data_IF_497170736487
#
_entry.id   IF_497170736487
#
_cell.length_a   1.000
_cell.length_b   1.000
_cell.length_c   1.000
_cell.angle_alpha   90.00
_cell.angle_beta   90.00
_cell.angle_gamma   90.00
#
_symmetry.space_group_name_H-M   'P 1'
#
loop_
_entity.id
_entity.type
_entity.pdbx_description
1 polymer ?
#
# COMPACT_ATOMS: atom_id res chain seq x y z
N UNK A 1 -10.24 2.71 73.88
CA UNK A 1 -10.37 1.55 73.10
C UNK A 1 -10.52 3.16 71.60
N UNK A 2 -9.61 3.06 70.95
CA UNK A 2 -9.02 3.48 69.84
C UNK A 2 -9.68 2.24 68.54
N UNK A 3 -10.71 2.82 68.04
CA UNK A 3 -11.10 2.18 66.50
C UNK A 3 -10.54 2.65 65.23
N UNK A 4 -9.75 2.17 64.83
CA UNK A 4 -8.70 2.56 63.21
C UNK A 4 -9.98 2.03 62.59
N UNK A 5 -10.16 2.52 61.23
CA UNK A 5 -10.71 2.42 60.05
C UNK A 5 -9.25 1.95 59.27
N UNK A 6 -9.87 0.57 58.21
CA UNK A 6 -8.78 0.54 57.18
C UNK A 6 -9.13 1.29 56.60
N UNK A 7 -7.89 1.86 56.12
CA UNK A 7 -7.55 2.92 54.66
C UNK A 7 -7.16 1.74 53.77
N UNK A 8 -7.56 0.65 53.11
CA UNK A 8 -6.98 -0.40 52.13
C UNK A 8 -7.85 -0.57 50.80
N UNK A 9 -8.75 0.04 50.49
CA UNK A 9 -9.49 0.03 49.11
C UNK A 9 -9.36 1.17 48.14
N UNK A 10 -8.47 1.84 47.66
CA UNK A 10 -8.37 2.71 46.94
C UNK A 10 -7.31 2.61 45.89
N UNK A 11 -6.62 1.60 45.81
CA UNK A 11 -5.56 1.83 44.41
C UNK A 11 -5.47 0.45 43.18
N UNK A 12 -6.70 0.14 42.93
CA UNK A 12 -6.40 -0.52 42.09
C UNK A 12 -7.61 -0.31 40.82
N UNK A 13 -7.54 1.27 40.27
CA UNK A 13 -8.73 1.16 38.94
C UNK A 13 -7.18 2.57 38.45
N UNK A 14 -6.35 1.61 38.20
CA UNK A 14 -4.77 2.28 37.28
C UNK A 14 -4.44 1.24 36.21
N UNK A 15 -4.73 1.59 34.59
CA UNK A 15 -4.31 1.00 33.27
C UNK A 15 -5.31 0.04 32.90
N UNK A 16 -6.19 -0.63 32.12
CA UNK A 16 -6.32 -0.45 31.21
C UNK A 16 -6.81 0.40 30.15
N UNK A 17 -5.62 1.24 29.63
CA UNK A 17 -5.12 1.80 28.34
C UNK A 17 -4.96 0.90 27.62
N UNK A 18 -5.62 0.56 26.67
CA UNK A 18 -5.77 -0.50 25.99
C UNK A 18 -4.77 0.62 25.18
N UNK A 19 -3.54 0.49 24.73
CA UNK A 19 -2.94 0.83 23.71
C UNK A 19 -3.64 0.07 22.16
N UNK A 20 -4.51 0.64 21.96
CA UNK A 20 -4.67 0.06 20.39
C UNK A 20 -3.56 0.71 19.35
N UNK A 21 -2.99 -0.66 18.88
CA UNK A 21 -1.86 -0.19 17.83
C UNK A 21 -2.22 0.60 16.93
N UNK A 22 -1.58 1.87 16.79
CA UNK A 22 -2.14 2.66 15.37
C UNK A 22 -2.20 1.84 14.02
N UNK A 23 -1.29 1.10 14.14
CA UNK A 23 -1.49 0.36 13.23
C UNK A 23 -1.63 -1.43 13.62
N UNK A 24 -2.54 -2.12 13.14
CA UNK A 24 -3.11 -3.25 13.24
C UNK A 24 -2.92 -4.16 11.92
N UNK A 25 -1.67 -4.53 11.43
CA UNK A 25 -1.46 -4.97 10.25
C UNK A 25 -2.26 -6.74 9.85
N UNK A 26 -2.91 -6.79 9.22
CA UNK A 26 -3.83 -7.38 8.63
C UNK A 26 -3.26 -8.21 7.29
N UNK A 27 -3.03 -9.31 7.32
CA UNK A 27 -2.98 -10.29 5.76
C UNK A 27 -4.28 -9.99 4.77
N UNK A 28 -3.74 -10.13 3.73
CA UNK A 28 -4.40 -9.84 2.35
C UNK A 28 -4.46 -10.82 1.31
N UNK A 29 -5.38 -11.06 1.16
CA UNK A 29 -4.84 -12.25 -0.63
C UNK A 29 -5.70 -11.58 -1.61
N UNK A 30 -5.79 -11.30 -2.81
CA UNK A 30 -6.77 -11.07 -3.85
C UNK A 30 -7.63 -12.57 -4.27
N UNK A 31 -8.84 -12.60 -4.79
CA UNK A 31 -9.27 -13.71 -5.19
C UNK A 31 -8.37 -13.84 -6.65
N UNK A 32 -8.22 -15.31 -6.62
CA UNK A 32 -7.77 -15.77 -7.62
C UNK A 32 -6.44 -15.41 -7.76
N UNK A 33 -5.63 -14.78 -6.82
CA UNK A 33 -4.30 -14.96 -6.82
C UNK A 33 -3.17 -15.09 -5.69
N UNK A 34 -2.23 -15.82 -6.22
CA UNK A 34 -1.13 -16.32 -5.04
C UNK A 34 -0.61 -15.06 -3.77
N UNK A 35 -0.66 -13.81 -4.51
CA UNK A 35 -0.49 -12.55 -3.79
C UNK A 35 -0.82 -12.43 -2.19
N UNK A 36 0.20 -12.28 -1.67
CA UNK A 36 0.15 -12.47 -0.56
C UNK A 36 0.53 -10.86 0.20
N UNK A 37 -0.28 -10.11 0.71
CA UNK A 37 0.18 -8.88 1.27
C UNK A 37 -0.55 -8.46 2.44
N UNK A 38 -0.08 -7.65 3.05
CA UNK A 38 -0.03 -6.85 4.48
C UNK A 38 -0.99 -5.00 4.86
N UNK A 39 -1.99 -4.75 4.96
CA UNK A 39 -2.50 -3.66 5.31
C UNK A 39 -2.39 -2.97 6.72
N UNK A 40 -2.12 -1.83 7.33
CA UNK A 40 -2.68 -1.92 8.67
C UNK A 40 -3.40 -1.13 9.38
N UNK A 41 -4.61 -1.53 8.69
CA UNK A 41 -6.06 -1.49 8.42
C UNK A 41 -7.13 -2.33 8.34
N UNK A 42 -8.35 -2.18 8.33
CA UNK A 42 -9.19 -3.05 7.60
C UNK A 42 -9.41 -2.56 6.42
N UNK A 43 -9.43 -3.44 5.01
CA UNK A 43 -9.44 -2.62 3.65
C UNK A 43 -11.00 -2.43 3.45
N UNK A 44 -10.82 -1.38 2.98
CA UNK A 44 -12.41 -1.50 1.96
C UNK A 44 -11.71 -1.66 0.96
N UNK A 45 -12.68 -3.16 -0.23
CA UNK A 45 -12.11 -3.57 -1.41
C UNK A 45 -13.09 -3.33 -2.93
N UNK A 46 -12.75 -2.88 -3.65
CA UNK A 46 -13.62 -2.97 -5.06
C UNK A 46 -12.89 -3.59 -6.05
N UNK A 47 -13.28 -3.68 -7.21
CA UNK A 47 -12.94 -4.23 -8.65
C UNK A 47 -13.68 -3.26 -9.95
N UNK A 48 -12.67 -2.73 -10.21
CA UNK A 48 -12.95 -1.92 -11.39
C UNK A 48 -12.09 -2.33 -12.88
N UNK A 49 -13.33 -1.74 -13.90
CA UNK A 49 -12.47 -2.36 -15.48
C UNK A 49 -12.16 -1.05 -15.41
N UNK A 50 -10.41 -0.96 -15.91
CA UNK A 50 -9.72 0.18 -15.79
C UNK A 50 -8.94 0.18 -17.08
N UNK A 51 -8.67 1.50 -17.78
CA UNK A 51 -7.38 0.94 -18.75
C UNK A 51 -5.82 1.14 -18.36
N UNK A 52 -4.90 0.31 -18.18
CA UNK A 52 -3.98 0.25 -17.82
C UNK A 52 -2.65 0.61 -18.99
N UNK A 53 -1.86 1.30 -18.90
CA UNK A 53 -1.31 1.04 -20.22
C UNK A 53 -1.75 1.09 -21.70
N UNK A 54 -3.37 1.38 -21.80
CA UNK A 54 -4.21 1.33 -22.97
C UNK A 54 -4.81 -0.10 -22.74
N UNK A 55 -4.31 -1.38 -22.04
CA UNK A 55 -4.94 -2.10 -21.99
C UNK A 55 -5.82 -2.42 -20.84
N UNK A 56 -7.59 -2.96 -20.96
CA UNK A 56 -8.56 -3.22 -20.19
C UNK A 56 -7.87 -3.99 -19.60
N UNK A 57 -8.15 -3.90 -17.99
CA UNK A 57 -8.22 -4.77 -17.04
C UNK A 57 -8.77 -4.91 -16.09
N UNK A 58 -9.70 -6.06 -15.52
CA UNK A 58 -9.89 -6.01 -14.07
C UNK A 58 -9.01 -5.86 -12.74
N UNK A 59 -9.26 -4.27 -12.30
CA UNK A 59 -8.29 -4.11 -11.22
C UNK A 59 -8.78 -4.21 -9.94
N UNK A 60 -8.52 -5.19 -9.05
CA UNK A 60 -8.40 -5.43 -7.83
C UNK A 60 -7.89 -4.36 -7.07
N UNK A 61 -8.80 -3.61 -5.99
CA UNK A 61 -8.12 -2.43 -5.04
C UNK A 61 -8.77 -2.76 -4.13
N UNK A 62 -7.53 -3.06 -2.54
CA UNK A 62 -7.74 -2.61 -1.49
C UNK A 62 -7.23 -1.88 -0.69
N UNK A 63 -7.68 -0.78 0.25
CA UNK A 63 -7.46 0.80 1.00
C UNK A 63 -7.97 0.53 1.85
N UNK A 64 -7.18 1.24 2.71
CA UNK A 64 -7.65 1.80 4.04
C UNK A 64 -6.63 3.21 4.39
N UNK A 65 -6.78 3.77 5.51
CA UNK A 65 -6.35 5.12 6.25
C UNK A 65 -6.03 4.32 7.56
N UNK A 66 -4.27 4.79 8.15
CA UNK A 66 -3.83 4.52 9.31
C UNK A 66 -2.68 5.42 9.53
N UNK A 67 -2.79 5.78 10.58
CA UNK A 67 -1.51 6.55 11.01
C UNK A 67 -1.70 8.18 10.28
N UNK A 68 -2.68 8.78 9.78
CA UNK A 68 -2.96 10.12 8.81
C UNK A 68 -2.41 9.63 7.36
N UNK A 69 -2.11 8.28 6.97
CA UNK A 69 -1.95 8.04 5.90
C UNK A 69 -3.07 6.81 4.78
N UNK A 70 -3.16 7.51 3.50
CA UNK A 70 -3.88 6.55 2.86
C UNK A 70 -3.06 5.41 1.75
N UNK A 71 -3.18 4.39 2.70
CA UNK A 71 -2.44 3.19 2.05
C UNK A 71 -3.31 2.73 0.96
N UNK A 72 -3.21 2.27 -0.34
CA UNK A 72 -3.81 1.20 -1.28
C UNK A 72 -2.87 0.40 -1.95
N UNK A 73 -3.38 -0.78 -1.79
CA UNK A 73 -3.03 -2.14 -2.77
C UNK A 73 -3.76 -2.74 -4.16
N UNK A 74 -3.05 -2.38 -5.06
CA UNK A 74 -3.88 -2.95 -6.39
C UNK A 74 -3.18 -3.71 -6.88
N UNK A 75 -3.93 -5.14 -7.80
CA UNK A 75 -3.56 -5.85 -8.62
C UNK A 75 -3.92 -6.28 -9.88
N UNK A 76 -3.84 -6.78 -10.88
CA UNK A 76 -4.79 -7.38 -12.24
C UNK A 76 -4.12 -8.21 -12.68
N UNK A 77 -5.04 -9.10 -13.02
CA UNK A 77 -4.07 -10.12 -14.23
C UNK A 77 -3.80 -10.06 -15.40
N UNK A 78 -2.78 -10.08 -16.17
CA UNK A 78 -2.60 -9.53 -17.56
C UNK A 78 -3.06 -10.86 -18.57
N UNK A 79 -3.91 -10.70 -19.60
CA UNK A 79 -4.22 -11.58 -21.04
C UNK A 79 -2.69 -12.10 -21.15
N UNK A 80 -2.62 -13.55 -21.61
CA UNK A 80 -1.36 -13.88 -22.28
C UNK A 80 -0.98 -12.87 -23.69
N UNK A 81 0.08 -12.47 -23.53
CA UNK A 81 0.93 -11.89 -24.71
C UNK A 81 0.71 -10.16 -24.24
N UNK A 82 -0.02 -10.08 -23.42
CA UNK A 82 -0.04 -8.07 -22.77
C UNK A 82 1.42 -8.44 -22.15
N UNK A 83 2.24 -7.03 -23.12
CA UNK A 83 3.67 -6.45 -22.42
C UNK A 83 3.71 -5.63 -20.95
N UNK A 84 3.83 -6.88 -19.59
CA UNK A 84 3.67 -5.85 -18.51
C UNK A 84 4.78 -4.90 -18.37
N UNK A 85 5.56 -4.72 -19.18
CA UNK A 85 6.75 -3.77 -19.29
C UNK A 85 5.80 -2.23 -19.34
N UNK A 86 4.93 -2.29 -20.81
CA UNK A 86 4.48 -1.04 -20.93
C UNK A 86 3.36 -0.82 -20.19
N UNK A 87 2.60 -1.90 -19.50
CA UNK A 87 1.23 -1.72 -18.54
C UNK A 87 2.13 -1.30 -17.68
N UNK A 88 2.67 -1.30 -16.63
CA UNK A 88 3.68 -1.02 -15.62
C UNK A 88 4.02 0.80 -16.10
N UNK A 89 4.72 0.94 -17.12
CA UNK A 89 4.83 1.94 -17.17
C UNK A 89 3.69 3.23 -17.58
N UNK A 90 2.74 2.71 -17.83
CA UNK A 90 1.47 3.48 -18.35
C UNK A 90 0.67 3.84 -17.13
N UNK A 91 0.65 2.95 -16.29
CA UNK A 91 0.39 3.30 -14.98
C UNK A 91 1.14 3.54 -14.29
N UNK A 92 2.90 4.26 -14.00
CA UNK A 92 3.05 5.11 -13.11
C UNK A 92 3.10 6.48 -13.88
N UNK A 93 2.69 6.66 -15.04
CA UNK A 93 2.27 7.42 -15.73
C UNK A 93 1.32 8.20 -15.14
N UNK A 94 -0.35 7.19 -15.36
CA UNK A 94 -1.13 7.41 -14.95
C UNK A 94 -1.51 8.20 -13.38
N UNK A 95 -0.41 7.57 -12.34
CA UNK A 95 -0.12 7.71 -11.04
C UNK A 95 0.58 9.14 -10.77
N UNK A 96 1.46 9.64 -11.65
CA UNK A 96 2.04 10.36 -11.56
C UNK A 96 1.17 11.47 -11.93
N UNK A 97 0.69 11.71 -12.69
CA UNK A 97 -0.58 12.39 -13.55
C UNK A 97 -1.40 12.87 -12.23
N UNK A 98 -2.00 11.93 -11.31
CA UNK A 98 -3.27 11.97 -10.36
C UNK A 98 -2.44 12.71 -9.12
N UNK A 99 -1.44 12.59 -8.72
CA UNK A 99 -0.42 13.34 -7.76
C UNK A 99 0.55 14.41 -8.39
N UNK A 100 0.82 15.47 -9.69
CA UNK A 100 1.97 15.21 -10.46
C UNK A 100 2.69 16.17 -9.01
N UNK A 101 4.04 15.23 -9.63
CA UNK A 101 5.52 15.80 -8.96
C UNK A 101 5.96 17.30 -9.15
N UNK A 102 6.31 17.93 -7.95
CA UNK A 102 6.96 19.02 -8.15
C UNK A 102 8.00 19.50 -8.39
N UNK A 103 9.45 17.98 -7.95
CA UNK A 103 10.67 17.56 -8.08
C UNK A 103 10.43 16.45 -9.18
N UNK A 104 11.68 15.73 -9.86
CA UNK A 104 11.67 14.55 -10.80
C UNK A 104 11.57 13.48 -9.61
N UNK A 105 10.97 12.73 -9.51
CA UNK A 105 10.66 11.74 -8.46
C UNK A 105 12.04 10.81 -8.21
N UNK A 106 12.44 10.34 -7.15
CA UNK A 106 13.16 9.90 -6.76
C UNK A 106 13.18 8.30 -6.91
N UNK A 107 13.70 7.39 -7.78
CA UNK A 107 13.56 6.37 -8.04
C UNK A 107 14.15 5.20 -8.31
N UNK A 108 13.71 3.97 -7.85
CA UNK A 108 15.34 2.54 -7.26
C UNK A 108 13.92 1.59 -8.63
N UNK A 109 15.06 0.53 -8.95
CA UNK A 109 14.68 -0.45 -9.43
C UNK A 109 14.42 -1.60 -8.01
N UNK A 110 12.86 -2.04 -8.49
CA UNK A 110 12.15 -2.82 -7.53
C UNK A 110 12.83 -4.44 -8.11
N UNK A 111 13.58 -4.61 -7.34
CA UNK A 111 14.35 -5.82 -7.66
C UNK A 111 14.24 -6.90 -6.36
N UNK A 112 13.05 -8.23 -6.78
CA UNK A 112 12.83 -8.87 -5.54
C UNK A 112 13.02 -10.35 -6.10
N UNK A 113 13.35 -11.59 -5.39
CA UNK A 113 12.70 -12.74 -5.49
C UNK A 113 11.92 -13.31 -5.93
N UNK A 114 11.54 -13.86 -7.37
CA UNK A 114 10.04 -14.04 -7.67
C UNK A 114 9.17 -13.40 -8.23
N UNK A 115 9.78 -11.92 -8.43
CA UNK A 115 9.96 -11.29 -9.32
C UNK A 115 10.13 -10.84 -10.49
N UNK A 116 9.26 -10.13 -11.76
CA UNK A 116 9.94 -10.24 -12.91
C UNK A 116 10.72 -8.90 -13.24
N UNK A 117 12.33 -9.61 -13.42
CA UNK A 117 13.28 -7.93 -13.49
C UNK A 117 12.54 -6.76 -14.29
N UNK A 118 11.61 -6.27 -15.04
CA UNK A 118 11.04 -5.73 -15.64
C UNK A 118 12.10 -4.28 -15.20
N UNK A 119 11.86 -3.11 -16.07
CA UNK A 119 12.73 -2.13 -15.96
C UNK A 119 11.58 -1.02 -15.53
N UNK A 120 10.32 -1.18 -15.83
CA UNK A 120 8.97 0.05 -15.16
C UNK A 120 8.93 -1.02 -13.86
N UNK A 121 9.82 -1.98 -13.39
CA UNK A 121 9.59 -2.67 -12.29
C UNK A 121 10.15 -1.86 -11.07
N UNK A 122 10.16 -0.18 -10.11
CA UNK A 122 10.48 0.50 -9.58
C UNK A 122 9.66 0.96 -8.21
N UNK A 123 10.29 1.36 -7.41
CA UNK A 123 9.83 1.99 -6.57
C UNK A 123 10.44 3.68 -6.78
N UNK A 124 9.31 4.29 -6.19
CA UNK A 124 8.76 5.64 -6.24
C UNK A 124 8.63 6.38 -5.08
N UNK A 125 9.28 7.78 -5.45
CA UNK A 125 9.20 8.52 -4.05
C UNK A 125 9.28 10.01 -4.57
N UNK A 126 8.29 10.86 -4.12
CA UNK A 126 7.66 12.09 -4.57
C UNK A 126 7.07 12.86 -3.85
N UNK A 127 7.35 14.18 -4.10
CA UNK A 127 5.99 15.28 -3.26
C UNK A 127 5.70 16.01 -4.40
N UNK A 128 4.26 16.19 -4.09
CA UNK A 128 3.09 17.25 -4.99
C UNK A 128 2.02 17.42 -4.40
N UNK A 129 0.77 17.92 -4.96
CA UNK A 129 -0.05 18.29 -4.54
C UNK A 129 -1.55 17.54 -4.97
N UNK A 130 -2.16 17.09 -3.88
CA UNK A 130 -3.96 16.31 -4.33
C UNK A 130 -4.21 17.34 -4.72
N UNK A 131 -5.75 16.65 -5.31
CA UNK A 131 -6.55 17.38 -5.71
C UNK A 131 -7.53 18.72 -5.44
N UNK A 132 -7.13 18.94 -4.05
CA UNK A 132 -7.47 19.96 -3.02
C UNK A 132 -6.59 20.79 -2.85
N UNK A 133 -5.60 20.41 -3.62
CA UNK A 133 -4.18 21.55 -3.46
C UNK A 133 -3.36 21.60 -2.31
N UNK A 134 -3.26 20.11 -1.28
CA UNK A 134 -2.66 20.41 -0.11
C UNK A 134 -1.09 19.08 -0.22
N UNK A 135 -0.65 19.88 0.02
CA UNK A 135 0.78 18.69 0.20
C UNK A 135 0.63 17.39 0.41
N UNK A 136 1.47 16.60 -0.79
CA UNK A 136 1.05 15.29 -0.49
C UNK A 136 2.10 14.52 -0.59
N UNK A 137 3.02 13.65 -0.09
CA UNK A 137 4.13 13.07 0.16
C UNK A 137 3.42 11.53 -0.64
N UNK A 138 3.96 11.14 -1.76
CA UNK A 138 3.69 9.69 -1.86
C UNK A 138 5.15 8.70 -2.17
N UNK A 139 4.46 7.95 -1.69
CA UNK A 139 5.77 6.54 -2.38
C UNK A 139 4.68 5.43 -2.33
N UNK A 140 5.47 4.74 -3.21
CA UNK A 140 5.00 3.94 -4.66
C UNK A 140 5.84 2.12 -5.11
N UNK A 141 5.38 1.99 -5.22
CA UNK A 141 5.99 0.88 -6.09
C UNK A 141 5.08 -0.06 -7.22
N UNK A 142 5.84 -0.70 -8.10
CA UNK A 142 5.40 -0.96 -9.20
C UNK A 142 6.04 -2.76 -9.08
N UNK A 143 5.43 -3.36 -9.48
CA UNK A 143 6.03 -4.95 -10.04
C UNK A 143 5.18 -5.52 -10.64
N UNK A 144 5.62 -6.88 -11.34
CA UNK A 144 4.86 -8.31 -11.93
C UNK A 144 5.30 -9.17 -11.55
N UNK A 145 4.77 -10.53 -11.75
CA UNK A 145 5.24 -12.14 -11.05
C UNK A 145 4.24 -12.89 -12.22
N UNK A 146 5.29 -14.07 -12.36
CA UNK A 146 4.10 -14.72 -13.52
C UNK A 146 3.66 -15.65 -12.19
N UNK A 147 2.33 -15.82 -12.54
CA UNK A 147 1.35 -16.59 -12.05
C UNK A 147 0.56 -17.68 -12.88
N UNK A 148 1.15 -18.94 -13.01
CA UNK A 148 0.52 -19.75 -13.95
C UNK A 148 1.44 -19.33 -15.45
N UNK A 149 0.21 -19.44 -16.57
CA UNK A 149 0.23 -19.03 -17.65
C UNK A 149 0.44 -17.29 -18.06
N UNK A 150 0.12 -16.47 -16.80
CA UNK A 150 -0.47 -15.35 -17.06
C UNK A 150 1.07 -14.63 -15.94
N UNK A 151 0.83 -13.28 -16.54
CA UNK A 151 1.47 -12.25 -15.49
C UNK A 151 0.71 -11.01 -14.41
N UNK A 152 1.30 -11.45 -13.44
CA UNK A 152 0.18 -10.07 -12.19
C UNK A 152 1.32 -9.12 -12.38
N UNK A 153 0.45 -7.98 -12.48
CA UNK A 153 1.10 -6.71 -12.03
C UNK A 153 0.55 -6.14 -10.75
N UNK A 154 1.19 -5.14 -9.75
CA UNK A 154 1.24 -5.02 -8.81
C UNK A 154 1.53 -3.46 -8.53
N UNK A 155 0.27 -2.98 -7.72
CA UNK A 155 1.13 -1.46 -7.52
C UNK A 155 0.87 -1.38 -5.53
N UNK A 156 1.47 -0.97 -5.27
CA UNK A 156 1.51 -0.67 -3.75
C UNK A 156 1.45 0.91 -3.60
N UNK A 157 0.66 2.02 -2.60
CA UNK A 157 1.20 3.16 -2.81
C UNK A 157 0.91 3.70 -1.35
N UNK A 158 1.79 4.75 -0.60
CA UNK A 158 1.01 5.43 0.72
C UNK A 158 1.30 6.72 0.16
N UNK A 159 -0.02 7.45 0.79
CA UNK A 159 -0.02 8.82 0.41
C UNK A 159 -0.17 9.48 1.68
N UNK A 160 0.37 10.28 1.78
CA UNK A 160 0.55 11.12 3.68
C UNK A 160 0.80 12.37 3.43
N UNK A 161 0.76 13.55 4.17
CA UNK A 161 1.14 15.00 4.36
C UNK A 161 2.53 14.70 4.30
N UNK A 162 3.44 13.94 4.81
CA UNK A 162 4.71 14.01 5.19
C UNK A 162 5.43 12.40 4.51
N UNK A 163 6.59 12.13 4.74
CA UNK A 163 6.74 11.08 4.09
C UNK A 163 7.02 9.94 5.37
N UNK A 164 6.67 8.78 4.93
CA UNK A 164 6.18 7.84 5.68
C UNK A 164 7.28 6.75 5.59
N UNK A 165 8.59 6.94 5.65
CA UNK A 165 9.66 5.67 4.96
C UNK A 165 8.95 3.88 5.61
N UNK A 166 9.12 4.35 7.34
CA UNK A 166 8.61 2.81 7.51
C UNK A 166 7.19 2.43 7.34
N UNK A 167 6.29 3.23 7.62
CA UNK A 167 5.64 2.23 6.67
C UNK A 167 5.03 1.85 5.71
N UNK A 168 5.76 2.57 4.57
CA UNK A 168 6.10 2.35 3.05
C UNK A 168 6.86 0.46 3.06
N UNK A 169 7.88 1.19 3.88
CA UNK A 169 8.85 -0.29 3.80
C UNK A 169 8.13 -0.96 4.20
N UNK A 170 7.54 -1.17 5.49
CA UNK A 170 7.14 -2.20 5.62
C UNK A 170 5.70 -2.97 5.10
N UNK A 171 4.56 -2.13 4.39
CA UNK A 171 3.55 -2.70 3.26
C UNK A 171 4.48 -3.59 2.38
N UNK A 172 5.64 -2.48 1.80
CA UNK A 172 6.64 -3.06 0.57
C UNK A 172 6.98 -4.23 0.34
N UNK A 173 7.31 -4.76 1.66
CA UNK A 173 7.84 -5.97 2.28
C UNK A 173 7.33 -6.88 2.76
N UNK A 174 6.16 -6.62 2.78
CA UNK A 174 4.83 -7.49 3.14
C UNK A 174 4.48 -8.28 1.49
N UNK A 175 4.84 -7.58 0.63
CA UNK A 175 4.38 -8.02 -0.26
C UNK A 175 4.93 -9.55 -1.28
N UNK A 176 4.32 -10.07 -1.15
CA UNK A 176 4.74 -11.71 -1.39
C UNK A 176 3.60 -12.74 -2.77
N UNK A 177 4.42 -12.73 -3.94
CA UNK A 177 4.28 -13.65 -4.94
C UNK A 177 3.10 -14.84 -4.64
#
# INVERSE_FOLDING_TARGET
MRIFPPLAALAAWVLLSACSPEQNWRQLSFEGSTLKAQLPCKPDRTTREVPLGGVPVSLSVAGCEAAGAMLALMSASLAPGVDAQAVLAGWQQATLAHVPPAEPPRSEAWRRSAWLPLAAAQRLQWQGKGADGRPVAAQAVWGAFAEGDHVRVVHAVVYAPKPMPELAQTLFEGLQP
#
